data_IF_601968350275
#
_entry.id   IF_601968350275
#
_cell.length_a   1.000
_cell.length_b   1.000
_cell.length_c   1.000
_cell.angle_alpha   90.00
_cell.angle_beta   90.00
_cell.angle_gamma   90.00
#
_symmetry.space_group_name_H-M   'P 1'
#
loop_
_entity.id
_entity.type
_entity.pdbx_description
1 polymer ?
#
# COMPACT_ATOMS: atom_id res chain seq x y z
N UNK A 1 -12.77 -2.02 -26.28
CA UNK A 1 -12.58 -0.83 -24.91
C UNK A 1 -11.88 -1.88 -23.90
N UNK A 2 -10.71 -1.06 -23.46
CA UNK A 2 -10.60 -1.70 -22.43
C UNK A 2 -10.68 -1.80 -21.13
N UNK A 3 -10.71 -3.31 -20.78
CA UNK A 3 -11.56 -3.69 -19.52
C UNK A 3 -10.92 -3.49 -18.21
N UNK A 4 -11.39 -1.79 -17.76
CA UNK A 4 -10.70 -1.14 -16.46
C UNK A 4 -11.95 -1.71 -15.31
N UNK A 5 -10.92 -2.24 -14.47
CA UNK A 5 -11.49 -2.54 -12.98
C UNK A 5 -11.48 -1.33 -11.70
N UNK A 6 -12.07 -0.84 -10.98
CA UNK A 6 -12.04 0.06 -10.28
C UNK A 6 -11.74 -0.81 -8.65
N UNK A 7 -11.16 -0.50 -7.91
CA UNK A 7 -11.54 -1.05 -6.25
C UNK A 7 -11.41 0.60 -5.54
N UNK A 8 -11.93 0.28 -4.53
CA UNK A 8 -11.98 0.83 -3.17
C UNK A 8 -11.40 -0.14 -2.08
N UNK A 9 -10.36 0.15 -1.75
CA UNK A 9 -9.26 -0.50 -0.51
C UNK A 9 -9.47 0.49 0.62
N UNK A 10 -10.28 1.13 0.99
CA UNK A 10 -10.72 2.17 2.01
C UNK A 10 -10.44 0.90 2.90
N UNK A 11 -9.42 1.49 4.23
CA UNK A 11 -8.75 1.28 5.22
C UNK A 11 -9.16 1.85 6.57
N UNK A 12 -9.28 2.03 7.65
CA UNK A 12 -9.35 2.76 8.96
C UNK A 12 -8.42 2.51 9.83
N UNK A 13 -7.38 2.98 10.46
CA UNK A 13 -6.69 2.77 11.96
C UNK A 13 -7.86 2.37 12.49
N UNK A 14 -7.46 1.36 14.01
CA UNK A 14 -8.32 0.76 14.93
C UNK A 14 -9.04 1.23 15.44
N UNK A 15 -8.20 2.84 16.02
CA UNK A 15 -8.67 4.22 17.03
C UNK A 15 -9.38 4.89 16.36
N UNK A 16 -9.85 4.86 14.65
CA UNK A 16 -11.03 6.12 14.45
C UNK A 16 -12.22 5.35 14.40
N UNK A 17 -13.03 5.97 14.62
CA UNK A 17 -14.63 5.34 14.91
C UNK A 17 -15.15 6.00 13.10
N UNK A 18 -14.72 4.64 12.57
CA UNK A 18 -15.31 4.88 10.89
C UNK A 18 -15.32 3.23 10.49
N UNK A 19 -16.26 3.27 9.37
CA UNK A 19 -16.67 1.83 9.11
C UNK A 19 -15.84 2.61 7.36
N UNK A 20 -15.04 1.33 6.67
CA UNK A 20 -14.58 1.94 5.57
C UNK A 20 -15.76 0.56 4.76
N UNK A 21 -16.50 -0.28 4.83
CA UNK A 21 -17.51 -0.75 4.20
C UNK A 21 -18.51 -0.28 4.42
N UNK A 22 -19.38 0.55 5.24
CA UNK A 22 -20.13 1.64 5.30
C UNK A 22 -20.09 2.40 4.33
N UNK A 23 -19.13 3.19 4.47
CA UNK A 23 -18.84 4.45 3.71
C UNK A 23 -18.48 4.01 2.20
N UNK A 24 -18.23 3.23 1.43
CA UNK A 24 -18.45 2.61 0.26
C UNK A 24 -19.94 2.36 0.03
N UNK A 25 -20.75 1.75 0.96
CA UNK A 25 -22.01 1.14 0.80
C UNK A 25 -22.82 2.78 0.40
N UNK A 26 -22.51 3.52 1.31
CA UNK A 26 -23.30 5.23 1.10
C UNK A 26 -22.54 5.72 -0.22
N UNK A 27 -21.19 5.77 -0.08
CA UNK A 27 -20.61 6.75 -1.04
C UNK A 27 -19.66 6.11 -2.20
N UNK A 28 -19.25 5.49 -3.51
CA UNK A 28 -18.56 5.05 -3.94
C UNK A 28 -18.10 5.26 -5.35
N UNK A 29 -17.21 5.33 -6.53
CA UNK A 29 -17.11 5.52 -7.67
C UNK A 29 -17.85 4.24 -8.14
N UNK A 30 -18.66 4.81 -9.54
CA UNK A 30 -19.35 3.75 -10.51
C UNK A 30 -18.57 2.59 -10.44
N UNK A 31 -19.15 1.30 -10.39
CA UNK A 31 -18.03 0.09 -10.71
C UNK A 31 -17.22 -0.21 -10.12
N UNK A 32 -17.02 0.52 -8.85
CA UNK A 32 -15.94 0.45 -7.95
C UNK A 32 -16.19 -1.19 -6.87
N UNK A 33 -15.62 -2.01 -6.50
CA UNK A 33 -15.58 -3.38 -5.72
C UNK A 33 -14.32 -3.00 -4.25
N UNK A 34 -15.38 -3.30 -3.82
CA UNK A 34 -14.85 -3.00 -2.73
C UNK A 34 -13.97 -4.10 -1.84
N UNK A 35 -12.58 -3.94 -1.69
CA UNK A 35 -10.98 -4.89 -1.34
C UNK A 35 -11.01 -4.35 0.11
N UNK A 36 -11.44 -5.41 0.95
CA UNK A 36 -11.56 -5.22 2.73
C UNK A 36 -10.00 -6.19 3.12
N UNK A 37 -8.78 -5.25 3.17
CA UNK A 37 -7.77 -5.61 3.75
C UNK A 37 -7.81 -6.82 4.78
N UNK A 38 -8.90 -6.54 6.19
CA UNK A 38 -8.12 -7.13 7.18
C UNK A 38 -8.67 -8.67 6.62
N UNK A 39 -9.86 -8.96 6.12
CA UNK A 39 -10.43 -10.15 6.09
C UNK A 39 -9.71 -10.60 4.83
N UNK A 40 -8.88 -10.05 3.72
CA UNK A 40 -8.20 -10.91 2.68
C UNK A 40 -6.61 -10.77 2.87
N UNK A 41 -6.74 -10.82 4.47
CA UNK A 41 -4.75 -10.95 4.68
C UNK A 41 -4.89 -12.57 5.50
N UNK A 42 -3.60 -12.78 5.72
CA UNK A 42 -3.55 -14.15 5.89
C UNK A 42 -4.37 -14.97 7.21
N UNK A 43 -5.43 -15.84 7.33
CA UNK A 43 -5.97 -15.54 8.51
C UNK A 43 -5.73 -16.31 9.76
N UNK A 44 -4.55 -17.08 9.04
CA UNK A 44 -3.11 -17.42 10.35
C UNK A 44 -2.24 -16.94 10.55
N UNK A 45 -1.83 -16.00 10.55
CA UNK A 45 -0.91 -15.09 11.24
C UNK A 45 -1.82 -14.26 12.16
N UNK A 46 -0.57 -14.37 13.29
CA UNK A 46 -1.36 -13.14 14.37
C UNK A 46 -0.71 -11.87 14.12
N UNK A 47 0.34 -11.61 13.18
CA UNK A 47 0.30 -9.97 12.48
C UNK A 47 -0.61 -9.62 11.55
N UNK A 48 -1.21 -8.99 11.69
CA UNK A 48 -2.14 -7.92 10.65
C UNK A 48 -1.88 -7.88 9.91
N UNK A 49 -2.52 -7.51 8.83
CA UNK A 49 -2.21 -7.54 7.38
C UNK A 49 -0.94 -8.59 6.14
N UNK A 50 -0.92 -9.72 7.17
CA UNK A 50 0.06 -10.28 6.50
C UNK A 50 -0.70 -10.91 4.90
N UNK A 51 0.72 -10.99 3.77
CA UNK A 51 0.02 -11.31 2.65
C UNK A 51 -0.39 -12.98 2.88
N UNK A 52 -1.50 -12.66 1.91
CA UNK A 52 -2.30 -14.29 2.13
C UNK A 52 -1.68 -15.42 1.12
N UNK A 53 -2.24 -16.76 0.72
CA UNK A 53 -1.50 -17.34 -0.28
C UNK A 53 -1.72 -17.21 -1.34
N UNK A 54 -0.78 -18.13 -2.48
CA UNK A 54 -1.36 -17.66 -3.60
C UNK A 54 -2.63 -17.90 -4.19
N UNK A 55 -3.38 -19.54 -3.66
CA UNK A 55 -4.48 -19.95 -3.98
C UNK A 55 -5.64 -19.10 -3.54
N UNK A 56 -5.62 -18.70 -2.03
CA UNK A 56 -6.66 -17.82 -1.63
C UNK A 56 -6.26 -16.67 -2.32
N UNK A 57 -5.36 -16.11 -2.93
CA UNK A 57 -5.40 -14.59 -3.40
C UNK A 57 -6.08 -14.86 -5.26
N UNK A 58 -5.96 -15.78 -5.94
CA UNK A 58 -6.68 -16.23 -7.16
C UNK A 58 -7.70 -16.16 -6.96
N UNK A 59 -8.39 -17.08 -5.94
CA UNK A 59 -9.71 -17.10 -5.76
C UNK A 59 -10.38 -16.14 -5.59
N UNK A 60 -9.79 -14.83 -4.39
CA UNK A 60 -10.26 -13.82 -3.99
C UNK A 60 -10.74 -12.86 -5.69
N UNK A 61 -9.49 -12.48 -6.53
CA UNK A 61 -9.56 -11.77 -7.46
C UNK A 61 -10.35 -12.12 -8.64
N UNK A 62 -10.52 -13.47 -8.60
CA UNK A 62 -11.26 -13.62 -9.84
C UNK A 62 -12.70 -14.05 -8.90
N UNK A 63 -12.90 -13.92 -7.76
CA UNK A 63 -14.64 -13.59 -7.20
C UNK A 63 -14.70 -12.06 -7.67
N UNK A 64 -13.88 -11.20 -7.46
CA UNK A 64 -13.60 -9.58 -7.86
C UNK A 64 -14.09 -9.68 -9.39
N UNK A 65 -13.96 -10.61 -10.41
CA UNK A 65 -14.55 -10.32 -11.86
C UNK A 65 -12.75 -9.75 -12.29
N UNK A 66 -11.76 -9.93 -11.94
CA UNK A 66 -10.43 -9.34 -12.40
C UNK A 66 -9.82 -10.71 -12.80
N UNK A 67 -9.43 -10.24 -14.20
CA UNK A 67 -8.13 -11.28 -14.75
C UNK A 67 -6.76 -10.36 -15.06
N UNK A 68 -6.35 -11.47 -15.47
CA UNK A 68 -4.62 -10.88 -15.69
C UNK A 68 -4.37 -9.83 -16.66
N UNK A 69 -5.31 -9.72 -17.65
CA UNK A 69 -5.10 -8.40 -18.52
C UNK A 69 -6.07 -7.43 -18.61
N UNK A 70 -6.61 -7.26 -17.04
CA UNK A 70 -7.21 -6.26 -16.77
C UNK A 70 -6.38 -5.14 -16.40
N UNK A 71 -7.01 -3.46 -16.83
CA UNK A 71 -6.15 -2.54 -15.76
C UNK A 71 -7.21 -1.89 -14.43
N UNK A 72 -6.68 -1.83 -13.87
CA UNK A 72 -6.77 -1.55 -12.48
C UNK A 72 -6.76 -0.59 -12.19
N UNK A 73 -7.32 0.55 -11.38
CA UNK A 73 -7.57 1.56 -10.39
C UNK A 73 -8.08 1.31 -9.37
N UNK A 74 -7.20 1.72 -8.72
CA UNK A 74 -7.49 1.18 -7.46
C UNK A 74 -7.39 3.02 -6.35
N UNK A 75 -8.39 3.20 -5.59
CA UNK A 75 -8.38 4.40 -4.31
C UNK A 75 -8.97 3.65 -3.37
N UNK A 76 -8.94 4.97 -2.17
CA UNK A 76 -9.37 4.50 -0.94
C UNK A 76 -9.56 6.18 -0.34
N UNK A 77 -10.52 5.82 0.66
CA UNK A 77 -10.67 7.02 1.47
C UNK A 77 -9.74 7.23 2.80
N UNK A 78 -8.84 6.60 2.97
CA UNK A 78 -8.01 6.46 3.97
C UNK A 78 -7.06 7.43 4.33
N UNK A 79 -6.76 7.83 5.76
CA UNK A 79 -5.66 8.84 6.35
C UNK A 79 -4.64 8.09 6.17
N UNK A 80 -4.66 7.05 5.73
CA UNK A 80 -3.31 6.33 5.32
C UNK A 80 -2.82 6.04 3.79
N UNK A 81 -3.54 6.23 3.04
CA UNK A 81 -3.41 6.17 1.42
C UNK A 81 -2.95 4.67 1.64
N UNK A 82 -3.90 3.61 1.58
CA UNK A 82 -4.47 2.20 1.99
C UNK A 82 -4.42 1.67 0.56
N UNK A 83 -4.97 2.10 -0.39
CA UNK A 83 -5.12 2.12 -1.94
C UNK A 83 -3.87 1.68 -2.14
N UNK A 84 -2.09 1.71 -1.62
CA UNK A 84 -0.97 1.57 -2.17
C UNK A 84 -0.74 -0.07 -1.72
N UNK A 85 -1.32 -0.27 -0.11
CA UNK A 85 -0.66 -1.46 -0.31
C UNK A 85 -2.33 -2.58 -0.98
N UNK A 86 -3.07 -2.28 -1.38
CA UNK A 86 -3.64 -3.09 -2.41
C UNK A 86 -2.96 -2.93 -3.68
N UNK A 87 -2.78 -1.67 -4.31
CA UNK A 87 -1.49 -1.58 -5.28
C UNK A 87 -0.46 -3.00 -5.16
N UNK A 88 -0.02 -3.00 -3.78
CA UNK A 88 1.54 -3.81 -3.62
C UNK A 88 0.91 -5.00 -3.68
N UNK A 89 -0.41 -5.50 -3.37
CA UNK A 89 -0.66 -6.86 -3.04
C UNK A 89 -0.76 -7.67 -4.54
N UNK A 90 -0.87 -6.45 -5.44
CA UNK A 90 -1.42 -7.30 -7.16
C UNK A 90 -0.03 -7.04 -7.57
N UNK A 91 1.00 -6.31 -7.15
CA UNK A 91 2.39 -6.47 -7.73
C UNK A 91 3.29 -7.32 -7.31
N UNK A 92 2.95 -7.65 -6.22
CA UNK A 92 3.54 -8.98 -5.44
C UNK A 92 3.06 -10.04 -6.05
N UNK A 93 1.85 -10.15 -6.03
CA UNK A 93 1.13 -11.43 -6.60
C UNK A 93 1.22 -11.65 -8.33
N UNK A 94 1.81 -10.45 -8.70
CA UNK A 94 2.64 -10.63 -10.06
C UNK A 94 1.45 -10.35 -11.38
N UNK A 95 0.70 -9.56 -11.09
CA UNK A 95 -0.28 -8.61 -11.96
C UNK A 95 0.77 -7.51 -12.52
N UNK A 96 0.70 -7.23 -14.04
CA UNK A 96 1.70 -6.67 -14.45
C UNK A 96 1.57 -4.99 -14.01
N UNK A 97 2.79 -4.38 -13.67
CA UNK A 97 2.88 -3.58 -12.69
C UNK A 97 2.36 -2.13 -13.50
N UNK A 98 2.89 -2.36 -14.44
CA UNK A 98 2.00 -1.09 -15.87
C UNK A 98 0.38 -1.24 -16.31
N UNK A 99 -0.13 -2.16 -15.12
CA UNK A 99 -1.76 -1.94 -15.25
C UNK A 99 -2.25 -2.09 -14.09
N UNK A 100 -1.84 -1.40 -12.69
CA UNK A 100 -2.00 -1.07 -11.94
C UNK A 100 -1.61 0.15 -11.21
N UNK A 101 -2.59 0.90 -10.62
CA UNK A 101 -2.59 2.33 -11.30
C UNK A 101 -3.28 2.58 -9.72
N UNK A 102 -2.68 4.01 -9.13
CA UNK A 102 -3.59 4.58 -7.46
C UNK A 102 -4.17 5.73 -8.42
N UNK A 103 -5.67 5.96 -7.93
CA UNK A 103 -6.54 7.23 -8.55
C UNK A 103 -5.89 8.14 -7.43
N UNK A 104 -5.09 8.92 -7.44
CA UNK A 104 -4.18 10.35 -7.10
C UNK A 104 -4.93 10.85 -6.54
N UNK A 105 -5.00 11.51 -4.89
CA UNK A 105 -6.16 11.74 -3.86
C UNK A 105 -7.15 11.23 -3.88
N UNK A 106 -7.07 9.68 -4.44
CA UNK A 106 -8.44 9.00 -3.52
C UNK A 106 -10.15 9.53 -3.99
N UNK A 107 -10.96 9.30 -3.17
CA UNK A 107 -12.43 9.84 -3.35
C UNK A 107 -12.25 10.81 -2.43
N UNK A 108 -11.23 11.47 -1.65
CA UNK A 108 -11.52 12.33 -1.17
C UNK A 108 -11.63 13.72 -2.79
N UNK A 109 -10.43 13.41 -3.42
CA UNK A 109 -9.89 14.39 -4.42
C UNK A 109 -11.32 14.22 -5.50
N UNK A 110 -11.39 13.31 -6.11
CA UNK A 110 -12.67 13.13 -6.72
C UNK A 110 -14.15 13.87 -6.20
N UNK A 111 -14.65 13.98 -4.91
CA UNK A 111 -15.94 14.39 -4.42
C UNK A 111 -15.00 16.06 -4.48
N UNK A 112 -13.94 16.60 -4.44
CA UNK A 112 -13.62 17.97 -4.47
C UNK A 112 -13.77 18.31 -5.94
N UNK A 113 -13.47 17.57 -6.66
CA UNK A 113 -13.56 18.03 -8.09
C UNK A 113 -14.94 17.73 -8.52
N UNK A 114 -15.89 17.48 -7.90
CA UNK A 114 -17.48 17.23 -8.21
C UNK A 114 -17.67 16.44 -8.82
N UNK A 115 -17.00 15.23 -9.38
CA UNK A 115 -16.68 13.79 -9.94
C UNK A 115 -17.79 13.05 -9.70
N UNK A 116 -18.66 12.30 -10.32
CA UNK A 116 -19.67 11.92 -10.13
C UNK A 116 -19.83 10.94 -8.87
N UNK A 117 -20.12 10.18 -7.93
CA UNK A 117 -20.48 9.07 -7.44
C UNK A 117 -21.51 8.56 -7.19
N UNK A 118 -21.75 7.29 -6.44
CA UNK A 118 -23.02 6.19 -6.62
C UNK A 118 -23.25 5.41 -4.96
N UNK A 119 -24.23 4.66 -5.19
CA UNK A 119 -24.11 3.84 -4.12
C UNK A 119 -24.98 2.92 -4.88
N UNK A 120 -25.07 2.48 -6.27
CA UNK A 120 -25.79 0.95 -6.78
C UNK A 120 -24.71 0.17 -6.59
N UNK A 121 -25.09 -1.16 -6.08
CA UNK A 121 -24.13 -2.24 -6.18
C UNK A 121 -23.50 -2.51 -7.55
N UNK A 122 -22.54 -2.62 -7.32
CA UNK A 122 -21.49 -2.85 -8.54
C UNK A 122 -21.54 -4.92 -8.89
N UNK A 123 -22.26 -4.68 -10.29
CA UNK A 123 -22.54 -6.27 -10.66
C UNK A 123 -21.53 -6.83 -11.18
N UNK A 124 -21.25 -8.22 -10.60
CA UNK A 124 -19.38 -9.36 -10.57
C UNK A 124 -19.49 -9.98 -11.25
N UNK A 125 -18.85 -10.13 -12.39
CA UNK A 125 -19.14 -11.17 -13.18
C UNK A 125 -17.73 -11.73 -13.11
N UNK A 126 -18.15 -12.53 -12.27
CA UNK A 126 -16.74 -13.74 -12.04
C UNK A 126 -15.47 -13.99 -13.15
N UNK A 127 -14.52 -14.11 -13.23
CA UNK A 127 -13.52 -13.98 -13.81
C UNK A 127 -12.43 -15.49 -13.55
N UNK A 128 -11.08 -15.43 -14.33
CA UNK A 128 -10.14 -16.44 -13.98
C UNK A 128 -9.10 -15.41 -13.50
N UNK A 129 -8.23 -15.72 -12.68
CA UNK A 129 -7.14 -14.82 -11.71
C UNK A 129 -5.98 -16.17 -11.67
N UNK A 130 -4.69 -15.82 -12.51
CA UNK A 130 -3.37 -16.46 -11.97
C UNK A 130 -2.28 -15.81 -11.39
N UNK A 131 -2.08 -16.17 -10.11
CA UNK A 131 -1.07 -15.38 -9.51
C UNK A 131 0.47 -15.96 -9.64
N UNK A 132 1.39 -15.50 -9.49
CA UNK A 132 2.89 -15.34 -9.56
C UNK A 132 3.27 -14.61 -8.21
N UNK A 133 4.05 -15.28 -7.13
CA UNK A 133 4.21 -15.08 -5.89
C UNK A 133 5.85 -14.08 -6.12
N UNK A 134 6.03 -12.80 -6.13
CA UNK A 134 7.18 -11.95 -6.06
C UNK A 134 7.41 -12.23 -4.92
N UNK A 135 8.55 -13.24 -4.29
CA UNK A 135 8.41 -13.29 -2.78
C UNK A 135 9.94 -12.64 -2.27
N UNK A 136 10.50 -12.17 -3.45
CA UNK A 136 11.98 -11.38 -3.46
C UNK A 136 11.67 -9.93 -2.66
N UNK A 137 10.12 -9.51 -3.08
CA UNK A 137 9.66 -7.90 -3.06
C UNK A 137 8.95 -8.13 -1.17
N UNK A 138 9.40 -8.69 -0.25
CA UNK A 138 9.28 -9.13 1.02
C UNK A 138 10.23 -9.75 1.84
N UNK A 139 10.85 -9.00 2.86
CA UNK A 139 11.68 -9.33 3.53
C UNK A 139 11.02 -9.86 4.80
N UNK A 140 11.50 -10.95 5.37
CA UNK A 140 11.27 -11.71 6.41
C UNK A 140 12.30 -10.77 7.70
N UNK A 141 11.79 -11.21 9.22
CA UNK A 141 12.42 -10.72 9.88
C UNK A 141 13.54 -11.23 10.21
N UNK A 142 14.17 -12.55 9.29
CA UNK A 142 15.52 -12.80 9.24
C UNK A 142 16.36 -12.25 8.46
N UNK A 143 15.52 -12.35 7.03
CA UNK A 143 16.43 -11.11 6.07
C UNK A 143 17.14 -9.97 7.03
N UNK A 144 15.73 -8.76 8.11
CA UNK A 144 16.41 -8.05 8.52
C UNK A 144 17.50 -7.64 9.72
N UNK A 145 16.92 -8.63 10.45
CA UNK A 145 18.36 -9.67 11.43
C UNK A 145 19.54 -9.44 11.35
N UNK A 146 20.01 -9.97 9.48
CA UNK A 146 21.13 -10.55 9.15
C UNK A 146 21.32 -9.08 8.34
N UNK A 147 20.85 -8.11 7.60
CA UNK A 147 21.08 -6.89 7.41
C UNK A 147 21.75 -6.25 8.03
N UNK A 148 21.48 -6.08 9.58
CA UNK A 148 21.82 -5.35 10.72
C UNK A 148 23.71 -5.71 10.35
N UNK A 149 23.72 -6.34 10.12
CA UNK A 149 25.20 -6.55 10.24
C UNK A 149 25.89 -6.53 8.51
N UNK A 150 24.94 -7.43 7.45
CA UNK A 150 25.61 -7.24 6.07
C UNK A 150 25.26 -6.26 5.19
N UNK A 151 24.70 -5.31 5.66
CA UNK A 151 24.12 -4.04 4.99
C UNK A 151 24.09 -4.12 3.24
N UNK A 152 23.38 -5.08 3.30
CA UNK A 152 22.88 -5.40 1.47
C UNK A 152 22.03 -4.48 1.36
N UNK A 153 20.96 -3.76 1.83
CA UNK A 153 19.89 -3.02 1.84
C UNK A 153 19.86 -1.99 2.99
N UNK A 154 18.90 -1.08 2.25
CA UNK A 154 18.97 0.29 3.31
C UNK A 154 17.11 0.13 3.60
N UNK A 155 16.86 0.08 4.72
CA UNK A 155 16.08 0.25 5.53
C UNK A 155 15.03 1.64 5.86
N UNK A 156 13.79 2.36 5.06
CA UNK A 156 13.27 3.08 5.40
C UNK A 156 11.54 3.08 6.32
N UNK A 157 11.87 3.45 7.20
CA UNK A 157 10.60 3.03 8.29
C UNK A 157 9.67 4.72 7.89
N UNK A 158 8.69 4.42 7.52
CA UNK A 158 7.44 4.68 7.35
C UNK A 158 6.28 5.35 8.10
N UNK A 159 7.01 5.64 9.50
CA UNK A 159 5.67 5.29 10.88
C UNK A 159 6.43 7.13 11.15
N UNK A 160 5.18 7.83 11.88
CA UNK A 160 6.10 9.00 12.24
C UNK A 160 7.04 9.13 13.20
N UNK A 161 7.99 10.07 13.36
CA UNK A 161 9.37 10.11 13.62
C UNK A 161 9.67 9.85 15.35
N UNK A 162 8.54 10.23 15.98
CA UNK A 162 8.34 10.15 17.74
C UNK A 162 7.84 8.38 17.52
N UNK A 163 7.50 7.97 16.88
CA UNK A 163 7.17 6.01 16.93
C UNK A 163 8.70 5.74 16.47
N UNK A 164 9.15 6.40 15.45
CA UNK A 164 10.55 5.50 15.05
C UNK A 164 11.39 5.86 16.29
N UNK A 165 11.83 7.11 16.80
CA UNK A 165 12.27 7.74 17.72
C UNK A 165 12.28 6.88 19.11
N UNK A 166 11.23 6.20 19.40
CA UNK A 166 11.03 5.18 20.59
C UNK A 166 10.25 6.60 21.42
N UNK A 167 9.67 7.75 21.28
CA UNK A 167 8.91 8.84 21.91
C UNK A 167 7.51 8.79 22.26
N UNK A 168 7.32 8.17 21.14
CA UNK A 168 5.73 7.80 21.25
C UNK A 168 5.88 6.44 21.54
N UNK A 169 4.57 5.97 21.60
CA UNK A 169 3.92 4.60 21.87
C UNK A 169 3.40 3.86 20.39
N UNK A 170 3.05 2.87 20.60
CA UNK A 170 2.96 2.15 19.21
C UNK A 170 1.31 2.08 19.56
N UNK A 171 0.62 2.31 18.42
CA UNK A 171 -0.82 1.63 18.60
C UNK A 171 -1.02 0.53 19.18
N UNK A 172 -0.54 -0.70 18.99
CA UNK A 172 -0.71 -2.00 19.45
C UNK A 172 0.40 -1.72 21.10
N UNK A 173 -0.24 -2.63 21.81
CA UNK A 173 0.17 -2.50 23.11
C UNK A 173 1.54 -3.55 23.21
N UNK A 174 1.54 -4.77 22.30
CA UNK A 174 2.54 -5.78 22.64
C UNK A 174 3.63 -5.08 21.43
N UNK A 175 3.60 -4.36 21.15
CA UNK A 175 4.52 -3.80 19.85
C UNK A 175 5.67 -3.00 20.39
N UNK A 176 7.08 -3.01 20.50
CA UNK A 176 7.92 -2.08 21.05
C UNK A 176 8.39 -1.21 20.21
N UNK A 177 8.86 -0.11 21.21
CA UNK A 177 8.46 1.30 20.54
C UNK A 177 10.00 1.31 19.71
N UNK A 178 10.58 2.39 18.98
CA UNK A 178 11.68 2.71 18.49
C UNK A 178 11.98 1.67 17.07
N UNK A 179 13.07 1.80 16.61
CA UNK A 179 13.74 1.32 15.18
C UNK A 179 14.34 0.05 14.79
N UNK A 180 14.66 -0.29 13.96
CA UNK A 180 15.39 -1.06 13.21
C UNK A 180 16.78 -0.43 13.22
N UNK A 181 18.02 -0.91 13.98
CA UNK A 181 18.78 -0.27 13.74
C UNK A 181 19.42 -0.02 12.38
N UNK A 182 20.21 1.41 12.27
CA UNK A 182 20.83 2.20 11.08
C UNK A 182 19.61 1.96 10.03
N UNK A 183 18.27 2.08 10.11
CA UNK A 183 17.26 2.74 9.14
C UNK A 183 17.34 3.91 9.26
N UNK A 184 16.28 4.46 8.19
CA UNK A 184 15.86 5.98 8.11
C UNK A 184 14.44 6.13 8.17
N UNK A 185 14.18 7.34 8.37
CA UNK A 185 13.16 7.20 8.80
C UNK A 185 12.19 8.69 7.59
N UNK A 186 11.17 8.31 7.17
CA UNK A 186 10.66 9.14 6.13
C UNK A 186 9.13 8.99 6.47
N UNK A 187 8.25 9.80 7.02
CA UNK A 187 7.11 9.88 7.65
C UNK A 187 6.35 9.88 6.17
N UNK A 188 5.48 8.80 5.89
CA UNK A 188 4.62 8.70 4.77
C UNK A 188 4.23 10.14 4.76
N UNK A 189 3.35 10.46 5.63
CA UNK A 189 2.87 12.29 5.01
C UNK A 189 3.49 12.88 4.35
N UNK A 190 4.85 12.50 4.65
CA UNK A 190 5.55 13.69 3.98
C UNK A 190 6.03 14.05 2.31
N UNK A 191 5.84 12.41 1.75
CA UNK A 191 4.98 12.09 0.27
C UNK A 191 3.96 12.76 -0.33
N UNK A 192 2.83 13.33 0.73
CA UNK A 192 1.91 13.47 0.19
C UNK A 192 1.28 14.91 0.51
N UNK A 193 0.00 15.57 -0.37
CA UNK A 193 -0.11 16.70 -0.20
C UNK A 193 -1.58 16.76 0.84
N UNK A 194 -1.77 18.29 0.77
CA UNK A 194 -3.35 18.13 1.82
C UNK A 194 -4.41 17.80 0.68
N UNK A 195 -4.09 17.65 -0.16
CA UNK A 195 -5.58 17.03 -1.24
C UNK A 195 -5.35 15.82 -1.46
N UNK A 196 -4.57 14.92 -0.33
CA UNK A 196 -4.46 13.37 -0.33
C UNK A 196 -4.04 12.84 -1.73
N UNK A 197 -3.34 13.82 -2.26
CA UNK A 197 -2.57 13.26 -3.70
C UNK A 197 -1.23 13.20 -3.48
N UNK A 198 0.06 12.55 -4.02
CA UNK A 198 1.21 12.32 -3.99
C UNK A 198 1.94 13.53 -4.60
N UNK A 199 2.65 13.83 -3.49
CA UNK A 199 3.73 15.01 -4.46
C UNK A 199 4.67 14.38 -5.70
N UNK A 200 5.20 15.69 -6.35
CA UNK A 200 5.48 15.42 -7.56
C UNK A 200 6.89 14.88 -7.59
N UNK A 201 7.49 14.31 -8.77
CA UNK A 201 8.58 13.64 -9.04
C UNK A 201 9.60 14.69 -8.29
N UNK A 202 9.87 15.68 -8.52
CA UNK A 202 11.03 16.33 -7.56
C UNK A 202 11.04 16.69 -6.83
N UNK A 203 9.54 16.93 -5.86
CA UNK A 203 9.70 17.29 -4.14
C UNK A 203 9.71 15.69 -3.37
N UNK A 204 9.19 14.65 -4.31
CA UNK A 204 9.31 13.13 -4.09
C UNK A 204 11.17 12.94 -3.90
N UNK A 205 11.45 13.09 -5.02
CA UNK A 205 13.18 13.16 -5.13
C UNK A 205 13.84 13.69 -4.34
N UNK A 206 13.53 15.27 -3.87
CA UNK A 206 14.14 15.97 -2.42
C UNK A 206 13.82 15.11 -1.31
N UNK A 207 12.64 14.63 -0.88
CA UNK A 207 12.10 14.26 0.55
C UNK A 207 13.39 12.63 0.55
N UNK A 208 13.44 11.96 -0.34
CA UNK A 208 14.30 10.70 -0.35
C UNK A 208 15.67 10.88 -0.24
N UNK A 209 16.49 12.31 -1.39
CA UNK A 209 17.93 12.47 -1.04
C UNK A 209 18.06 13.19 0.17
N UNK A 210 16.93 13.81 1.03
CA UNK A 210 17.24 14.45 2.32
C UNK A 210 17.83 13.89 3.44
N UNK A 211 17.02 12.19 3.00
CA UNK A 211 17.24 10.67 4.13
C UNK A 211 18.33 9.82 3.87
N UNK A 212 18.33 10.11 2.48
CA UNK A 212 19.65 8.90 1.54
C UNK A 212 20.84 9.45 1.39
N UNK A 213 20.39 10.85 1.07
CA UNK A 213 22.12 11.11 0.09
C UNK A 213 21.86 11.53 -1.62
N UNK A 214 23.00 12.25 -2.25
CA UNK A 214 22.18 12.14 -3.27
C UNK A 214 21.48 11.71 -4.46
N UNK A 215 22.30 10.20 -3.98
CA UNK A 215 21.76 9.44 -4.79
C UNK A 215 20.52 8.81 -4.57
N UNK A 216 19.96 7.44 -5.22
CA UNK A 216 18.77 7.10 -5.37
C UNK A 216 19.23 5.50 -5.65
N UNK A 217 19.40 5.24 -4.54
CA UNK A 217 19.63 3.50 -4.46
C UNK A 217 18.27 2.61 -5.17
N UNK A 218 18.69 1.51 -5.98
CA UNK A 218 17.68 0.41 -5.95
C UNK A 218 17.54 -0.90 -4.98
N UNK A 219 18.19 -0.74 -4.00
CA UNK A 219 18.46 -1.38 -3.09
C UNK A 219 17.51 -1.23 -1.35
N UNK A 220 16.66 -0.96 -2.08
CA UNK A 220 15.34 -0.29 -0.38
C UNK A 220 14.18 -1.25 -0.12
N UNK A 221 14.18 -1.01 1.08
CA UNK A 221 13.11 -1.94 1.83
C UNK A 221 12.30 -1.03 2.68
N UNK A 222 11.11 -0.69 2.51
CA UNK A 222 9.99 -0.27 3.26
C UNK A 222 9.42 -0.36 4.38
N UNK A 223 9.35 -0.06 5.80
CA UNK A 223 8.65 -0.48 6.70
C UNK A 223 7.91 0.22 7.32
N UNK A 224 7.00 -0.13 8.38
CA UNK A 224 6.30 0.08 9.56
C UNK A 224 5.60 -0.55 10.11
N UNK A 225 4.27 -0.21 10.65
CA UNK A 225 3.88 -1.36 11.71
C UNK A 225 3.06 -2.62 10.78
N UNK A 226 2.36 -2.45 9.91
CA UNK A 226 2.15 -3.75 9.05
C UNK A 226 1.71 -3.98 7.45
N UNK A 227 2.26 -3.01 7.09
CA UNK A 227 2.76 -2.89 5.74
C UNK A 227 1.81 -1.85 4.37
N UNK A 228 1.22 -1.28 5.76
CA UNK A 228 0.57 -0.23 5.07
C UNK A 228 1.24 1.07 4.21
N UNK A 229 1.38 2.13 5.22
CA UNK A 229 2.73 2.97 4.85
C UNK A 229 3.31 2.38 4.65
N UNK A 230 3.87 1.55 4.53
CA UNK A 230 5.55 1.13 3.82
C UNK A 230 5.30 0.98 2.33
N UNK A 231 3.57 0.33 1.84
CA UNK A 231 3.11 0.53 0.68
C UNK A 231 3.40 1.71 0.10
N UNK A 232 2.94 3.15 1.09
CA UNK A 232 2.90 4.59 0.29
C UNK A 232 4.02 4.74 -0.05
N UNK A 233 5.38 4.94 0.90
CA UNK A 233 6.91 4.49 0.56
C UNK A 233 7.23 4.19 -0.95
N UNK A 234 6.75 2.88 -0.93
CA UNK A 234 7.34 2.21 -2.08
C UNK A 234 6.51 2.67 -3.26
N UNK A 235 5.43 2.85 -3.34
CA UNK A 235 4.93 3.73 -4.33
C UNK A 235 5.71 4.84 -4.94
N UNK A 236 5.71 5.93 -3.93
CA UNK A 236 6.55 6.86 -4.24
C UNK A 236 7.80 6.59 -4.54
N UNK A 237 8.83 5.76 -4.13
CA UNK A 237 9.79 5.60 -4.71
C UNK A 237 9.57 5.31 -5.89
N UNK A 238 9.32 4.42 -6.25
CA UNK A 238 8.79 3.87 -7.67
C UNK A 238 8.57 4.89 -8.93
N UNK A 239 7.71 5.72 -8.07
CA UNK A 239 7.13 6.87 -9.30
C UNK A 239 8.59 7.67 -9.12
N UNK A 240 9.96 7.56 -8.90
CA UNK A 240 10.89 8.29 -8.95
C UNK A 240 12.21 7.42 -9.68
N UNK A 241 12.44 6.37 -9.34
CA UNK A 241 13.03 5.45 -9.59
C UNK A 241 12.40 4.35 -10.34
N UNK A 242 12.40 4.25 -11.67
CA UNK A 242 12.07 2.91 -12.58
C UNK A 242 12.83 1.61 -12.53
N UNK A 243 13.82 1.77 -12.11
CA UNK A 243 14.87 0.64 -11.69
C UNK A 243 14.37 0.30 -10.11
N UNK A 244 13.70 0.72 -9.36
CA UNK A 244 13.38 0.07 -7.92
C UNK A 244 12.69 -1.02 -8.11
N UNK A 245 13.13 -1.93 -7.31
CA UNK A 245 11.64 -3.03 -7.35
C UNK A 245 10.98 -3.04 -5.74
N UNK A 246 9.90 -2.52 -5.86
CA UNK A 246 9.06 -2.35 -4.38
C UNK A 246 8.78 -3.30 -3.47
N UNK A 247 9.77 -3.07 -2.16
CA UNK A 247 9.95 -4.38 -1.44
C UNK A 247 10.01 -3.63 -0.11
N UNK A 248 9.37 -4.83 0.65
CA UNK A 248 8.64 -4.17 1.94
C UNK A 248 9.10 -5.30 3.14
N UNK A 249 8.65 -4.29 4.15
CA UNK A 249 9.19 -5.82 5.10
C UNK A 249 7.69 -5.55 6.04
#
# INVERSE_FOLDING_TARGET
MENVKIIDCSWHMPNVDRDPFKEYQAQHIKNAIFFDIDKNSNPNSNLPHMLTDKNSWEKLVSLMGISNNDKIVIYDNSDVISSCRCWYNFIYFGHNQKSVHILDGGIKKWKLENRPITNEITNIKISTYKAFEKKELVKSKKQIDENIKKKEFIVVDARSRGRFEGKEPEPRKELRSGSIPDSFCLPFKECINEDHSFKNKEQLSIKFKEILGSELPNNLVFSCGSGITAAVLSLAYSIINDKYLPTIY
#
